data_IF_249056347238
#
_entry.id   IF_249056347238
#
_cell.length_a   1.000
_cell.length_b   1.000
_cell.length_c   1.000
_cell.angle_alpha   90.00
_cell.angle_beta   90.00
_cell.angle_gamma   90.00
#
_symmetry.space_group_name_H-M   'P 1'
#
loop_
_entity.id
_entity.type
_entity.pdbx_description
1 polymer ?
#
# COMPACT_ATOMS: atom_id res chain seq x y z
N UNK A 1 -0.78 15.13 3.70
CA UNK A 1 -1.59 15.58 2.89
C UNK A 1 -3.17 15.78 3.71
N UNK A 2 -4.36 16.17 3.48
CA UNK A 2 -5.17 16.08 4.25
C UNK A 2 -6.67 15.53 2.78
N UNK A 3 -7.44 14.75 3.47
CA UNK A 3 -9.01 14.37 2.41
C UNK A 3 -9.41 14.27 3.02
N UNK A 4 -10.47 15.30 2.45
CA UNK A 4 -12.27 16.01 2.96
C UNK A 4 -13.15 14.34 2.60
N UNK A 5 -13.87 13.49 3.40
CA UNK A 5 -14.35 12.17 2.99
C UNK A 5 -15.60 13.15 3.64
N UNK A 6 -16.93 13.56 2.88
CA UNK A 6 -18.27 13.49 3.86
C UNK A 6 -19.53 12.93 3.51
N UNK A 7 -18.69 12.12 2.80
CA UNK A 7 -19.63 10.71 3.06
C UNK A 7 -19.35 9.62 3.89
N UNK A 8 -20.24 8.66 4.27
CA UNK A 8 -20.10 7.73 5.67
C UNK A 8 -20.07 6.62 4.65
N UNK A 9 -18.76 5.89 4.27
CA UNK A 9 -18.05 4.71 4.02
C UNK A 9 -18.60 3.22 4.94
N UNK A 10 -19.54 2.63 4.21
CA UNK A 10 -19.87 1.08 4.92
C UNK A 10 -18.80 0.01 4.34
N UNK A 11 -18.25 0.58 2.94
CA UNK A 11 -17.13 -0.48 2.15
C UNK A 11 -16.28 0.49 1.80
N UNK A 12 -14.78 0.54 1.95
CA UNK A 12 -13.89 0.98 1.45
C UNK A 12 -12.58 -0.04 0.88
N UNK A 13 -11.99 0.33 -0.33
CA UNK A 13 -11.20 -0.76 -0.91
C UNK A 13 -9.72 0.10 -0.66
N UNK A 14 -8.99 -0.63 -1.27
CA UNK A 14 -7.73 -0.04 -1.55
C UNK A 14 -7.18 -1.26 -2.25
N UNK A 15 -6.62 -0.75 -3.84
CA UNK A 15 -6.01 -1.28 -4.77
C UNK A 15 -4.37 -0.61 -4.66
N UNK A 16 -3.72 -1.49 -5.18
CA UNK A 16 -2.39 -1.76 -4.98
C UNK A 16 -1.63 -2.09 -5.43
N UNK A 17 -0.70 -1.62 -7.11
CA UNK A 17 -0.16 -2.03 -8.02
C UNK A 17 1.05 -1.49 -8.16
N UNK A 18 1.94 -3.07 -8.58
CA UNK A 18 3.81 -2.44 -8.40
C UNK A 18 4.03 -2.42 -9.43
N UNK A 19 4.85 -1.90 -9.61
CA UNK A 19 5.76 -1.89 -11.08
C UNK A 19 7.18 -1.55 -11.10
N UNK A 20 7.46 -2.79 -11.72
CA UNK A 20 9.56 -3.02 -11.23
C UNK A 20 9.89 -2.20 -12.83
N UNK A 21 11.17 -1.44 -12.78
CA UNK A 21 11.90 -0.98 -14.07
C UNK A 21 13.04 -1.89 -14.44
N UNK A 22 12.77 -2.72 -15.76
CA UNK A 22 13.92 -3.28 -16.61
C UNK A 22 14.44 -2.01 -17.39
N UNK A 23 13.98 -1.99 -18.66
CA UNK A 23 14.05 -1.09 -19.36
C UNK A 23 12.87 0.33 -19.00
N UNK A 24 11.83 -0.07 -19.06
CA UNK A 24 10.57 0.32 -18.89
C UNK A 24 9.60 0.00 -18.02
N UNK A 25 8.73 0.21 -17.26
CA UNK A 25 8.20 -0.14 -16.23
C UNK A 25 7.14 -1.37 -16.60
N UNK A 26 7.03 -2.59 -16.22
CA UNK A 26 6.55 -4.05 -16.24
C UNK A 26 5.90 -4.06 -14.95
N UNK A 27 4.51 -4.67 -15.39
CA UNK A 27 3.69 -5.15 -13.98
C UNK A 27 4.72 -5.90 -13.42
N UNK A 28 4.70 -5.70 -11.96
CA UNK A 28 5.48 -6.81 -10.77
C UNK A 28 4.13 -7.66 -10.70
N UNK A 29 4.33 -9.00 -10.33
CA UNK A 29 3.56 -9.78 -9.72
C UNK A 29 2.80 -9.57 -8.14
N UNK A 30 2.87 -8.41 -7.80
CA UNK A 30 2.87 -8.12 -6.67
C UNK A 30 1.22 -7.41 -6.64
N UNK A 31 0.20 -7.32 -7.23
CA UNK A 31 -0.98 -6.37 -7.12
C UNK A 31 -2.12 -6.83 -5.90
N UNK A 32 -2.52 -5.86 -5.08
CA UNK A 32 -3.48 -6.25 -3.90
C UNK A 32 -4.79 -5.47 -4.13
N UNK A 33 -5.58 -5.91 -4.06
CA UNK A 33 -7.13 -5.50 -4.06
C UNK A 33 -7.77 -6.28 -2.59
N UNK A 34 -8.25 -5.13 -1.98
CA UNK A 34 -8.50 -5.32 -0.37
C UNK A 34 -9.94 -4.78 -0.22
N UNK A 35 -10.94 -5.22 0.56
CA UNK A 35 -11.82 -4.67 1.37
C UNK A 35 -11.31 -4.14 2.46
N UNK A 36 -11.14 -3.03 3.05
CA UNK A 36 -10.60 -2.39 4.01
C UNK A 36 -11.26 -2.68 5.12
N UNK A 37 -12.36 -2.59 5.07
CA UNK A 37 -13.94 -2.87 6.24
C UNK A 37 -13.81 -4.79 6.83
N UNK A 38 -13.12 -5.20 5.55
CA UNK A 38 -13.39 -6.77 5.93
C UNK A 38 -12.30 -7.71 6.54
N UNK A 39 -10.98 -6.53 6.21
CA UNK A 39 -9.97 -6.93 6.87
C UNK A 39 -9.98 -6.60 8.01
N UNK A 40 -10.85 -5.66 8.51
CA UNK A 40 -10.83 -5.40 10.02
C UNK A 40 -11.57 -6.51 10.95
N UNK A 41 -12.65 -6.77 10.19
CA UNK A 41 -13.57 -8.03 10.71
C UNK A 41 -13.41 -9.49 10.72
N UNK A 42 -12.05 -9.78 9.83
CA UNK A 42 -11.63 -11.07 9.43
C UNK A 42 -10.24 -10.25 8.87
N UNK A 43 -9.30 -10.65 9.73
CA UNK A 43 -7.87 -10.28 8.87
C UNK A 43 -7.58 -11.45 7.79
N UNK A 44 -7.11 -11.23 6.46
CA UNK A 44 -6.83 -11.76 5.27
C UNK A 44 -5.63 -12.35 6.06
N UNK A 45 -5.66 -13.78 5.37
CA UNK A 45 -4.26 -14.60 5.50
C UNK A 45 -3.09 -14.37 4.21
N UNK A 46 -3.56 -13.79 3.21
CA UNK A 46 -2.56 -13.03 2.16
C UNK A 46 -1.69 -12.20 2.96
N UNK A 47 -0.12 -12.55 2.48
CA UNK A 47 0.88 -12.25 3.20
C UNK A 47 0.89 -10.66 2.49
N UNK A 48 0.64 -10.24 1.49
CA UNK A 48 0.60 -8.88 1.08
C UNK A 48 -0.38 -8.28 1.52
N UNK A 49 -1.57 -9.05 1.89
CA UNK A 49 -2.60 -7.81 2.58
C UNK A 49 -1.95 -7.79 4.06
N UNK A 50 -1.50 -8.93 4.71
CA UNK A 50 -1.22 -8.64 6.14
C UNK A 50 -0.07 -7.06 6.28
N UNK A 51 0.68 -7.27 5.23
CA UNK A 51 1.82 -6.59 5.12
C UNK A 51 1.45 -4.82 4.91
N UNK A 52 1.01 -5.27 3.88
CA UNK A 52 0.45 -3.16 3.69
C UNK A 52 -0.55 -2.82 5.03
N UNK A 53 -1.57 -3.85 5.36
CA UNK A 53 -2.10 -3.17 6.76
C UNK A 53 -0.79 -3.19 7.24
N UNK A 54 -0.30 -3.35 7.72
CA UNK A 54 0.73 -3.25 9.39
C UNK A 54 1.42 -2.20 8.81
N UNK A 55 2.03 -1.59 7.56
CA UNK A 55 2.51 -0.90 7.52
C UNK A 55 1.58 0.50 7.66
N UNK A 56 0.23 0.41 6.92
CA UNK A 56 -0.62 1.59 7.26
C UNK A 56 -1.28 1.64 8.32
N UNK A 57 -0.70 0.71 10.03
CA UNK A 57 -0.79 0.37 11.18
C UNK A 57 0.17 1.61 11.90
N UNK A 58 1.49 1.20 11.19
CA UNK A 58 2.49 2.21 11.79
C UNK A 58 2.56 3.47 11.49
N UNK A 59 2.53 3.99 10.08
CA UNK A 59 2.40 4.96 9.06
C UNK A 59 1.45 6.24 9.41
N UNK A 60 -0.07 5.69 9.24
CA UNK A 60 -1.95 6.21 9.68
C UNK A 60 -2.61 5.96 10.12
N UNK A 61 -2.11 5.37 11.36
CA UNK A 61 -2.52 4.40 12.78
C UNK A 61 -4.30 5.35 13.15
N UNK A 62 -4.56 6.46 12.95
CA UNK A 62 -5.39 7.00 12.88
C UNK A 62 -7.10 7.12 12.24
N UNK A 63 -5.97 6.50 10.65
CA UNK A 63 -7.39 5.92 9.39
C UNK A 63 -7.73 4.56 10.19
N UNK A 64 -6.93 3.94 10.88
CA UNK A 64 -7.39 2.70 11.19
C UNK A 64 -8.26 2.28 12.29
N UNK A 65 -9.56 2.46 12.20
CA UNK A 65 -10.66 2.41 12.81
C UNK A 65 -11.75 1.15 12.12
N UNK A 66 -12.00 0.80 13.02
CA UNK A 66 -13.53 -0.77 12.91
C UNK A 66 -14.67 0.48 12.02
N UNK A 67 -14.98 0.29 10.60
CA UNK A 67 -16.61 0.78 9.59
C UNK A 67 -17.46 0.80 10.51
N UNK A 68 -18.12 1.93 9.77
CA UNK A 68 -18.26 2.56 8.99
C UNK A 68 -17.09 3.82 9.05
N UNK A 69 -16.46 4.01 7.54
CA UNK A 69 -15.20 4.99 7.72
C UNK A 69 -15.96 6.35 6.89
N UNK A 70 -15.37 7.59 7.60
CA UNK A 70 -15.86 8.50 6.50
C UNK A 70 -16.92 9.77 7.79
N UNK A 71 -17.53 10.75 6.78
CA UNK A 71 -18.26 11.88 7.61
C UNK A 71 -16.60 12.75 8.07
N UNK A 72 -15.88 12.75 7.74
CA UNK A 72 -14.75 13.26 8.78
C UNK A 72 -13.63 14.21 7.73
N UNK A 73 -12.58 14.94 7.89
CA UNK A 73 -10.86 14.74 7.04
C UNK A 73 -9.85 14.40 7.81
N UNK A 74 -9.57 13.29 6.67
CA UNK A 74 -8.56 12.85 7.19
C UNK A 74 -7.23 13.38 6.84
N UNK A 75 -6.11 13.25 8.02
CA UNK A 75 -4.98 13.99 7.66
C UNK A 75 -3.51 13.26 7.50
N UNK A 76 -3.12 12.93 6.61
CA UNK A 76 -2.05 12.07 6.74
C UNK A 76 -0.52 12.56 6.79
N UNK A 77 0.13 12.37 7.62
CA UNK A 77 2.02 12.17 7.09
C UNK A 77 2.12 10.95 7.03
N UNK A 78 2.49 10.24 6.14
CA UNK A 78 3.38 9.40 5.10
C UNK A 78 4.81 8.70 5.22
N UNK A 79 5.10 8.86 6.22
CA UNK A 79 6.68 8.16 6.07
C UNK A 79 6.69 6.58 5.23
N UNK A 80 8.03 6.24 4.08
CA UNK A 80 8.19 5.44 3.91
C UNK A 80 9.85 5.04 4.12
N UNK A 81 9.76 4.47 5.48
CA UNK A 81 11.16 3.49 5.93
C UNK A 81 11.52 2.38 5.08
N UNK A 82 12.51 1.67 5.18
CA UNK A 82 13.22 0.63 4.64
C UNK A 82 12.69 -0.52 5.25
N UNK A 83 12.43 -0.58 6.63
CA UNK A 83 12.25 -1.56 7.31
C UNK A 83 10.60 -2.19 6.94
N UNK A 84 9.87 -1.12 6.26
CA UNK A 84 8.55 -1.55 5.25
C UNK A 84 8.83 -2.30 3.88
N UNK A 85 9.58 -2.74 3.86
CA UNK A 85 10.03 -3.11 2.58
C UNK A 85 10.46 -4.86 2.90
N UNK A 86 9.60 -6.02 2.42
CA UNK A 86 10.02 -7.18 2.08
C UNK A 86 11.60 -7.04 2.16
N UNK A 87 12.55 -8.05 3.35
CA UNK A 87 13.93 -8.34 3.25
C UNK A 87 13.91 -9.02 1.39
N UNK A 88 13.27 -9.74 0.85
CA UNK A 88 13.09 -10.78 -0.19
C UNK A 88 12.84 -9.59 -1.75
N UNK A 89 12.65 -8.46 -1.07
CA UNK A 89 12.62 -7.62 -2.45
C UNK A 89 13.86 -7.23 -3.44
N UNK A 90 13.59 -7.40 -4.69
CA UNK A 90 14.94 -7.34 -5.12
C UNK A 90 15.59 -5.74 -5.08
N UNK A 91 16.44 -5.45 -5.31
CA UNK A 91 17.21 -4.25 -6.19
C UNK A 91 16.87 -3.72 -7.11
N UNK A 92 16.60 -2.56 -7.56
CA UNK A 92 15.85 -1.46 -8.60
C UNK A 92 15.45 -0.79 -8.60
N UNK A 93 14.06 -0.07 -9.36
CA UNK A 93 13.59 1.19 -9.53
C UNK A 93 12.12 0.30 -9.79
N UNK A 94 11.11 1.28 -8.57
CA UNK A 94 9.69 0.45 -8.70
C UNK A 94 9.06 1.87 -8.65
N UNK A 95 7.75 1.78 -9.12
CA UNK A 95 6.82 2.40 -9.03
C UNK A 95 5.71 1.74 -8.45
N UNK A 96 5.00 2.35 -7.48
CA UNK A 96 3.79 2.07 -6.72
C UNK A 96 2.74 2.95 -7.00
N UNK A 97 1.53 2.12 -7.26
CA UNK A 97 0.36 3.22 -7.51
C UNK A 97 -0.87 2.28 -6.73
N UNK A 98 -1.18 3.54 -6.00
CA UNK A 98 -2.42 3.34 -5.01
C UNK A 98 -3.28 3.89 -5.34
N UNK A 99 -4.74 2.95 -4.36
CA UNK A 99 -5.87 4.05 -4.60
C UNK A 99 -6.96 3.67 -4.23
N UNK A 100 -7.65 4.60 -3.67
CA UNK A 100 -9.09 3.95 -2.45
C UNK A 100 -9.74 4.29 -2.90
N UNK A 101 -10.93 3.51 -3.40
CA UNK A 101 -11.98 3.48 -3.54
C UNK A 101 -13.31 3.66 -2.85
N UNK A 102 -14.64 3.73 -3.26
CA UNK A 102 -15.96 3.33 -2.45
C UNK A 102 -16.22 2.07 -3.06
N UNK A 103 -17.59 1.59 -2.69
CA UNK A 103 -18.05 -0.02 -2.97
C UNK A 103 -18.62 0.44 -4.86
N UNK A 104 -18.83 2.05 -4.86
CA UNK A 104 -19.00 2.16 -6.18
C UNK A 104 -17.63 2.45 -7.28
N UNK A 105 -16.84 1.47 -6.53
CA UNK A 105 -15.29 2.12 -7.48
C UNK A 105 -14.91 3.55 -7.69
N UNK A 106 -15.38 4.48 -7.14
CA UNK A 106 -15.16 6.29 -6.66
C UNK A 106 -14.24 5.99 -5.92
N UNK A 107 -12.71 6.81 -7.16
CA UNK A 107 -11.71 7.05 -6.52
C UNK A 107 -11.56 8.07 -5.77
N UNK A 108 -11.44 7.83 -4.09
CA UNK A 108 -11.19 9.13 -2.99
C UNK A 108 -10.03 9.32 -3.28
N UNK A 109 -8.89 8.81 -3.30
CA UNK A 109 -7.90 9.06 -3.27
C UNK A 109 -6.54 8.35 -4.21
N UNK A 110 -5.51 9.10 -4.82
CA UNK A 110 -4.75 8.28 -5.85
C UNK A 110 -3.80 8.56 -5.70
N UNK A 111 -2.32 7.80 -5.69
CA UNK A 111 -0.88 8.48 -5.74
C UNK A 111 -0.04 7.69 -6.44
N UNK A 112 1.43 8.20 -7.04
CA UNK A 112 2.07 7.42 -7.17
C UNK A 112 3.35 7.63 -6.68
N UNK A 113 4.03 6.54 -5.95
CA UNK A 113 4.96 6.59 -5.65
C UNK A 113 6.48 5.86 -6.59
N UNK A 114 7.68 6.43 -6.42
CA UNK A 114 8.70 6.47 -7.01
C UNK A 114 9.68 6.13 -6.23
N UNK A 115 10.47 4.91 -6.21
CA UNK A 115 11.90 4.44 -5.36
C UNK A 115 12.77 3.63 -5.82
N UNK A 116 13.56 3.98 -5.23
CA UNK A 116 14.67 2.83 -5.76
C UNK A 116 15.38 1.72 -4.25
N UNK A 117 15.06 0.45 -4.99
CA UNK A 117 15.47 -0.52 -3.87
C UNK A 117 17.00 -0.78 -3.96
N UNK A 118 17.94 -0.17 -3.37
CA UNK A 118 19.09 -0.38 -3.52
C UNK A 118 19.96 -1.91 -2.41
N UNK A 119 20.56 -2.91 -2.81
CA UNK A 119 21.15 -3.76 -1.88
C UNK A 119 22.78 -2.62 -0.98
N UNK A 120 22.46 -3.22 0.38
CA UNK A 120 23.70 -2.54 1.11
C UNK A 120 24.43 -3.73 1.13
N UNK A 121 25.56 -3.60 -0.15
CA UNK A 121 26.42 -4.96 -0.33
C UNK A 121 27.95 -4.58 -1.30
N UNK A 122 28.71 -4.39 -1.04
CA UNK A 122 29.63 -4.33 -1.82
C UNK A 122 30.06 -5.68 -2.81
N UNK A 123 29.69 -6.31 -2.08
CA UNK A 123 30.07 -7.86 -3.06
C UNK A 123 28.97 -8.63 -3.40
N UNK A 124 29.38 -9.43 -4.49
CA UNK A 124 28.29 -10.31 -4.79
C UNK A 124 27.57 -11.17 -4.29
N UNK A 125 25.91 -10.77 -4.35
CA UNK A 125 24.77 -11.64 -4.25
C UNK A 125 24.07 -11.61 -5.67
N UNK A 126 25.13 -12.27 -6.53
CA UNK A 126 24.36 -13.45 -7.51
C UNK A 126 24.31 -14.92 -6.46
N UNK A 127 23.39 -15.45 -6.49
CA UNK A 127 23.32 -16.58 -5.42
C UNK A 127 22.62 -16.58 -4.38
N UNK A 128 21.22 -16.43 -4.01
CA UNK A 128 20.81 -17.39 -2.86
C UNK A 128 18.97 -17.40 -3.23
N UNK A 129 18.84 -18.32 -4.04
CA UNK A 129 17.19 -18.63 -4.40
C UNK A 129 17.22 -19.64 -2.89
#
# INVERSE_FOLDING_TARGET
>A
MSLHVPIVLTKAYIEVETFYRLNDYQAFPVTLSAEVCAYFRNPSEDIFSRHVMSVMFETVPHFLYYCPQGNTTYNAVYWLEDKFFPKSMPAGDYRLDVRFLTEQNITLLAFQAYFSVRRRGVWRSLIEW
#
